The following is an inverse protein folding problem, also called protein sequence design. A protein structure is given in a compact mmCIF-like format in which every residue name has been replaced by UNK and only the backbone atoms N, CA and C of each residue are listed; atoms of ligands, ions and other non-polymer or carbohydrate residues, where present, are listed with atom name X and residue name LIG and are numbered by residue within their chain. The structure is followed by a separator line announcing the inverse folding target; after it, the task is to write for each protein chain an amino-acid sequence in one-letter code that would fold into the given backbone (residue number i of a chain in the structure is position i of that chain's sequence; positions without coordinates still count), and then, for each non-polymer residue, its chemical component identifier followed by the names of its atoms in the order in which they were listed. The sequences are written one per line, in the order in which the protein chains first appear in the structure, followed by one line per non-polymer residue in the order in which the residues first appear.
data_IF_538617907121
#
_entry.id   IF_538617907121
#
_cell.length_a   1.000
_cell.length_b   1.000
_cell.length_c   1.000
_cell.angle_alpha   90.00
_cell.angle_beta   90.00
_cell.angle_gamma   90.00
#
_symmetry.space_group_name_H-M   'P 1'
#
loop_
_entity.id
_entity.type
_entity.pdbx_description
1 polymer ?
#
# COMPACT_ATOMS: atom_id res chain seq x y z
N UNK A 1 44.46 -63.47 11.86
CA UNK A 1 43.41 -63.08 11.18
C UNK A 1 42.95 -61.82 11.73
N UNK A 2 43.18 -61.10 10.62
CA UNK A 2 43.15 -59.42 10.31
C UNK A 2 43.81 -58.37 11.03
N UNK A 3 45.31 -57.87 10.11
CA UNK A 3 45.55 -57.32 9.10
C UNK A 3 45.26 -55.64 9.77
N UNK A 4 46.37 -55.00 9.87
CA UNK A 4 46.78 -54.21 9.46
C UNK A 4 45.54 -52.59 9.19
N UNK A 5 46.17 -51.15 9.80
CA UNK A 5 47.19 -50.48 9.09
C UNK A 5 47.97 -49.99 9.78
N UNK A 6 48.77 -49.09 9.44
CA UNK A 6 49.21 -47.78 9.32
C UNK A 6 49.07 -46.55 9.86
N UNK A 7 49.27 -45.67 10.89
CA UNK A 7 50.14 -44.36 9.77
C UNK A 7 50.89 -43.62 10.82
N UNK A 8 51.97 -43.35 10.28
CA UNK A 8 53.19 -42.14 10.66
C UNK A 8 52.83 -41.03 11.55
N UNK A 9 54.17 -40.82 12.61
CA UNK A 9 54.91 -39.77 12.92
C UNK A 9 54.31 -37.99 12.64
N UNK A 10 54.35 -37.07 13.47
CA UNK A 10 54.79 -35.71 13.00
C UNK A 10 55.18 -35.13 14.49
N UNK A 11 55.89 -35.28 15.44
CA UNK A 11 56.83 -34.05 15.83
C UNK A 11 56.43 -32.55 15.85
N UNK A 12 56.23 -32.52 17.42
CA UNK A 12 55.80 -31.09 18.29
C UNK A 12 56.35 -29.68 17.18
N UNK A 13 55.49 -29.12 18.14
CA UNK A 13 55.47 -27.22 18.08
C UNK A 13 54.88 -27.20 19.46
N UNK A 14 55.78 -26.13 20.25
CA UNK A 14 55.22 -25.75 21.81
C UNK A 14 55.15 -23.83 20.62
N UNK A 15 54.54 -23.58 21.94
CA UNK A 15 54.61 -21.91 21.36
C UNK A 15 53.42 -21.01 20.69
N UNK A 16 52.41 -21.08 22.09
CA UNK A 16 51.11 -20.27 21.59
C UNK A 16 52.07 -18.79 22.13
N UNK A 17 52.07 -17.77 21.21
CA UNK A 17 52.58 -16.71 21.54
C UNK A 17 51.79 -15.78 21.25
N UNK A 18 50.55 -15.51 22.05
CA UNK A 18 49.29 -14.49 21.97
C UNK A 18 49.86 -12.58 22.09
N UNK A 19 50.12 -12.18 21.06
CA UNK A 19 50.81 -10.94 20.46
C UNK A 19 49.34 -10.38 20.97
N UNK A 20 48.61 -9.51 21.82
CA UNK A 20 48.39 -8.47 21.81
C UNK A 20 48.89 -7.06 21.21
N UNK A 21 48.65 -6.44 19.92
CA UNK A 21 49.22 -5.15 19.51
C UNK A 21 47.99 -4.54 19.12
N UNK A 22 47.54 -3.99 20.33
CA UNK A 22 46.64 -2.48 19.48
C UNK A 22 47.28 -1.39 19.17
N UNK A 23 47.11 -1.74 17.59
CA UNK A 23 47.12 0.14 17.28
C UNK A 23 46.07 0.33 16.59
N UNK A 24 45.99 1.78 17.48
CA UNK A 24 44.99 2.54 16.90
C UNK A 24 45.92 3.33 15.62
N UNK A 25 45.09 3.35 14.10
CA UNK A 25 45.50 3.86 13.03
C UNK A 25 44.18 5.13 12.92
N UNK A 26 44.34 6.13 13.16
CA UNK A 26 43.10 7.57 12.90
C UNK A 26 44.05 7.84 11.31
N UNK A 27 43.26 7.51 10.39
CA UNK A 27 43.30 8.14 8.90
C UNK A 27 41.69 7.79 8.42
N UNK A 28 41.76 9.36 8.72
CA UNK A 28 40.35 10.09 7.73
C UNK A 28 41.23 10.31 6.65
N UNK A 29 39.92 9.27 5.29
CA UNK A 29 40.69 9.96 4.13
C UNK A 29 39.35 8.93 2.97
N UNK A 30 37.92 8.79 3.24
CA UNK A 30 36.85 8.34 2.83
C UNK A 30 36.51 9.71 1.45
N UNK A 31 37.67 9.17 0.26
CA UNK A 31 37.27 9.75 -0.99
C UNK A 31 35.70 9.15 -1.41
N UNK A 32 34.27 9.35 -1.32
CA UNK A 32 33.04 8.37 -1.51
C UNK A 32 33.18 9.28 -2.90
N UNK A 33 34.00 7.92 -4.30
CA UNK A 33 33.26 7.86 -5.23
C UNK A 33 31.88 7.38 -4.67
N UNK A 34 31.09 7.93 -5.05
CA UNK A 34 29.61 8.16 -5.53
C UNK A 34 29.78 7.02 -6.77
N UNK A 35 29.42 5.44 -6.42
CA UNK A 35 29.05 4.79 -7.44
C UNK A 35 27.41 5.09 -7.16
N UNK A 36 26.63 5.37 -8.31
CA UNK A 36 25.70 5.09 -8.99
C UNK A 36 25.60 4.01 -9.30
N UNK A 37 25.63 2.88 -8.60
CA UNK A 37 25.20 1.62 -8.74
C UNK A 37 23.63 2.17 -8.76
N UNK A 38 23.73 2.23 -9.81
CA UNK A 38 21.52 2.32 -10.16
C UNK A 38 21.20 0.77 -10.34
N UNK A 39 21.04 -0.06 -8.80
CA UNK A 39 20.01 -0.99 -9.04
C UNK A 39 18.70 -0.38 -9.81
N UNK A 40 18.43 -0.72 -11.36
CA UNK A 40 17.42 -0.58 -11.79
C UNK A 40 16.36 -1.00 -11.13
N UNK A 41 15.75 -0.55 -10.09
CA UNK A 41 14.50 -1.00 -9.29
C UNK A 41 13.30 -1.71 -10.22
N UNK A 42 13.07 -2.99 -9.58
CA UNK A 42 12.37 -4.16 -10.23
C UNK A 42 11.32 -3.08 -11.08
N UNK A 43 10.94 -3.69 -12.25
CA UNK A 43 10.28 -2.80 -13.14
C UNK A 43 8.52 -4.03 -12.46
N UNK A 44 7.55 -2.82 -13.06
CA UNK A 44 6.31 -3.81 -13.31
C UNK A 44 5.48 -2.60 -14.15
N UNK A 45 4.10 -3.49 -14.81
CA UNK A 45 3.23 -2.82 -15.61
C UNK A 45 1.79 -3.87 -15.25
N UNK A 46 0.90 -2.88 -15.23
CA UNK A 46 -0.82 -3.22 -14.23
C UNK A 46 -1.23 -2.68 -15.94
N UNK A 47 -2.07 -3.36 -16.27
CA UNK A 47 -3.56 -2.83 -16.70
C UNK A 47 -4.92 -3.36 -16.27
N UNK A 48 -5.66 -2.64 -15.79
CA UNK A 48 -7.11 -2.20 -14.92
C UNK A 48 -8.14 -2.23 -15.45
N UNK A 49 -9.01 -2.53 -16.65
CA UNK A 49 -10.21 -2.33 -17.25
C UNK A 49 -11.52 -2.49 -16.60
N UNK A 50 -11.92 -0.69 -16.76
CA UNK A 50 -13.37 -0.92 -16.64
C UNK A 50 -14.09 -2.35 -16.53
N UNK A 51 -15.00 -2.42 -15.50
CA UNK A 51 -15.77 -3.83 -15.37
C UNK A 51 -17.18 -4.23 -14.67
N UNK A 52 -17.40 -4.69 -15.02
CA UNK A 52 -19.10 -5.26 -13.74
C UNK A 52 -18.23 -6.88 -13.10
N UNK A 53 -18.64 -6.90 -11.38
CA UNK A 53 -18.38 -7.83 -10.89
C UNK A 53 -19.81 -8.13 -10.47
N UNK A 54 -19.60 -9.91 -10.06
CA UNK A 54 -20.62 -9.81 -8.75
C UNK A 54 -20.25 -9.36 -7.26
N UNK A 55 -19.39 -8.87 -7.06
CA UNK A 55 -18.64 -8.37 -5.91
C UNK A 55 -17.66 -9.12 -5.16
N UNK A 56 -17.14 -10.26 -5.37
CA UNK A 56 -16.76 -11.04 -4.55
C UNK A 56 -15.14 -11.14 -5.37
N UNK A 57 -14.96 -11.07 -6.34
CA UNK A 57 -13.20 -10.94 -7.59
C UNK A 57 -13.46 -9.72 -8.44
N UNK A 58 -12.68 -9.43 -8.93
CA UNK A 58 -12.19 -8.99 -10.15
C UNK A 58 -11.06 -9.18 -10.68
N UNK A 59 -11.02 -8.98 -12.29
CA UNK A 59 -9.92 -9.26 -13.01
C UNK A 59 -9.25 -8.30 -13.61
N UNK A 60 -7.43 -8.50 -13.17
CA UNK A 60 -7.08 -7.96 -13.80
C UNK A 60 -6.36 -7.99 -15.44
N UNK A 61 -6.74 -7.37 -16.39
CA UNK A 61 -6.52 -7.79 -17.73
C UNK A 61 -4.79 -7.98 -18.14
N UNK A 62 -3.58 -7.45 -17.57
CA UNK A 62 -2.65 -7.82 -18.02
C UNK A 62 -1.69 -7.30 -16.85
N UNK A 63 -0.84 -8.26 -16.03
CA UNK A 63 0.05 -7.72 -15.18
C UNK A 63 1.51 -8.28 -15.69
N UNK A 64 2.65 -7.47 -15.71
CA UNK A 64 4.15 -7.85 -15.80
C UNK A 64 4.77 -7.16 -14.63
N UNK A 65 5.52 -8.56 -14.41
CA UNK A 65 6.17 -8.34 -12.75
C UNK A 65 7.74 -8.59 -13.39
N UNK A 66 8.75 -7.72 -13.18
CA UNK A 66 10.13 -8.44 -13.18
C UNK A 66 10.05 -9.31 -12.33
N UNK A 67 9.77 -9.49 -11.82
CA UNK A 67 10.14 -10.23 -10.08
C UNK A 67 8.62 -11.48 -9.87
N UNK A 68 8.71 -11.54 -8.82
CA UNK A 68 7.28 -12.51 -8.43
C UNK A 68 6.97 -11.52 -7.52
N UNK A 69 5.29 -11.32 -7.43
CA UNK A 69 4.68 -10.69 -6.31
C UNK A 69 3.24 -10.71 -6.79
N UNK A 70 2.23 -9.91 -6.60
CA UNK A 70 1.06 -9.58 -6.15
C UNK A 70 0.43 -8.80 -6.52
N UNK A 71 -0.76 -8.51 -7.20
CA UNK A 71 -1.66 -7.48 -7.23
C UNK A 71 -2.54 -7.06 -6.09
N UNK A 72 -2.61 -6.13 -5.28
CA UNK A 72 -3.39 -5.26 -4.81
C UNK A 72 -4.46 -4.55 -4.87
N UNK A 73 -5.43 -4.94 -4.65
CA UNK A 73 -6.93 -3.34 -4.91
C UNK A 73 -6.91 -2.93 -3.96
N UNK A 74 -6.84 -1.38 -4.16
CA UNK A 74 -7.13 -0.75 -3.54
C UNK A 74 -8.34 0.24 -3.42
N UNK A 75 -8.98 0.64 -2.51
CA UNK A 75 -10.39 1.27 -3.19
C UNK A 75 -9.84 3.46 -3.17
N UNK A 76 -10.64 3.73 -4.40
CA UNK A 76 -10.12 4.90 -4.76
C UNK A 76 -10.34 6.00 -2.78
N UNK A 77 -10.30 6.77 -2.92
CA UNK A 77 -10.27 7.43 -1.52
C UNK A 77 -10.64 8.74 -2.82
N UNK A 78 -11.86 9.76 -1.53
CA UNK A 78 -12.81 10.55 -1.83
C UNK A 78 -11.79 11.96 -3.16
N UNK A 79 -10.34 12.03 -2.34
CA UNK A 79 -9.73 12.97 -2.95
C UNK A 79 -8.81 12.16 -4.13
N UNK A 80 -9.56 10.91 -4.58
CA UNK A 80 -8.59 10.67 -5.67
C UNK A 80 -7.31 9.71 -5.34
N UNK A 81 -6.83 9.67 -4.22
CA UNK A 81 -6.12 8.81 -3.77
C UNK A 81 -5.84 7.44 -3.70
N UNK A 82 -4.86 7.11 -3.47
CA UNK A 82 -4.79 4.98 -3.39
C UNK A 82 -5.22 5.21 -1.84
N UNK A 83 -6.51 4.20 -1.33
CA UNK A 83 -6.55 4.01 -0.05
C UNK A 83 -6.69 2.70 0.15
N UNK A 84 -7.22 2.10 0.84
CA UNK A 84 -7.04 0.72 1.41
C UNK A 84 -6.89 -0.38 0.82
N UNK A 85 -6.37 -1.45 0.98
CA UNK A 85 -6.50 -2.70 0.18
C UNK A 85 -7.50 -3.33 0.49
N UNK A 86 -8.37 -3.77 -0.14
CA UNK A 86 -9.67 -4.50 -0.08
C UNK A 86 -9.40 -5.72 -1.16
N UNK A 87 -8.10 -6.28 -1.41
CA UNK A 87 -8.06 -7.43 -2.13
C UNK A 87 -6.95 -7.59 -2.65
N UNK A 88 -6.36 -8.79 -2.89
CA UNK A 88 -5.28 -9.68 -3.41
C UNK A 88 -4.90 -9.97 -4.38
N UNK A 89 -4.57 -10.73 -5.37
CA UNK A 89 -4.55 -12.00 -6.66
C UNK A 89 -3.54 -13.08 -5.37
N UNK A 90 -3.59 -13.93 -6.04
CA UNK A 90 -2.88 -15.42 -5.42
C UNK A 90 -1.12 -15.20 -6.12
N UNK A 91 -0.16 -15.73 -5.41
CA UNK A 91 1.33 -14.57 -5.96
C UNK A 91 1.58 -15.29 -7.51
N UNK A 92 1.86 -14.30 -8.10
CA UNK A 92 2.03 -14.44 -9.44
C UNK A 92 3.95 -14.79 -9.73
N UNK A 93 3.98 -15.46 -10.38
CA UNK A 93 5.43 -15.60 -10.96
C UNK A 93 6.35 -14.48 -11.75
N UNK A 94 7.84 -14.19 -11.64
CA UNK A 94 8.19 -13.65 -12.56
C UNK A 94 7.41 -13.38 -14.02
N UNK A 95 7.24 -12.65 -14.49
CA UNK A 95 6.61 -12.51 -16.34
C UNK A 95 5.63 -11.80 -16.13
N UNK A 96 4.92 -11.89 -17.35
CA UNK A 96 3.57 -11.33 -18.07
C UNK A 96 2.33 -12.36 -17.74
N UNK A 97 1.28 -12.02 -16.75
CA UNK A 97 0.12 -12.64 -16.64
C UNK A 97 -0.69 -12.16 -17.31
N UNK A 98 -2.18 -12.55 -17.84
CA UNK A 98 -3.59 -12.14 -18.31
C UNK A 98 -4.27 -12.79 -17.90
N UNK A 99 -5.90 -11.81 -17.53
CA UNK A 99 -7.02 -12.12 -17.17
C UNK A 99 -6.57 -12.68 -15.33
N UNK A 100 -5.88 -12.02 -14.57
CA UNK A 100 -5.80 -12.72 -13.29
C UNK A 100 -6.75 -12.38 -12.12
N UNK A 101 -7.10 -13.36 -11.09
CA UNK A 101 -8.76 -13.15 -10.78
C UNK A 101 -7.92 -12.17 -9.56
N UNK A 102 -8.50 -11.33 -8.62
CA UNK A 102 -8.14 -10.88 -7.08
C UNK A 102 -8.93 -11.14 -6.98
N UNK A 103 -8.98 -11.98 -5.76
CA UNK A 103 -10.51 -11.92 -4.43
C UNK A 103 -10.44 -11.01 -3.98
N UNK A 104 -11.54 -10.23 -3.45
CA UNK A 104 -11.97 -8.79 -2.68
C UNK A 104 -12.37 -9.59 -1.48
N UNK A 105 -11.58 -8.90 -0.09
CA UNK A 105 -12.42 -8.91 0.92
C UNK A 105 -11.92 -10.61 1.82
N UNK A 106 -10.67 -10.96 1.30
CA UNK A 106 -10.27 -12.36 1.41
C UNK A 106 -9.54 -12.23 2.68
N UNK A 107 -9.18 -13.49 3.38
CA UNK A 107 -8.45 -13.99 4.44
C UNK A 107 -6.93 -13.90 3.93
N UNK A 108 -6.90 -13.57 2.69
CA UNK A 108 -5.61 -13.75 2.17
C UNK A 108 -4.78 -12.17 2.59
N UNK A 109 -5.24 -11.33 2.73
CA UNK A 109 -4.31 -9.53 3.15
C UNK A 109 -4.67 -9.64 5.14
N UNK A 110 -3.48 -10.43 5.07
CA UNK A 110 -2.91 -10.42 6.63
C UNK A 110 -2.66 -8.74 7.24
N UNK A 111 -3.98 -8.72 8.61
CA UNK A 111 -3.74 -7.28 8.70
C UNK A 111 -5.44 -6.35 8.14
N UNK A 112 -6.09 -7.15 7.26
CA UNK A 112 -7.11 -6.51 6.23
C UNK A 112 -8.45 -7.33 7.66
N UNK A 113 -9.14 -5.84 8.26
CA UNK A 113 -10.14 -6.08 9.17
C UNK A 113 -11.23 -5.63 8.57
N UNK A 114 -11.97 -6.47 7.42
CA UNK A 114 -13.44 -6.22 6.23
C UNK A 114 -14.54 -6.29 7.54
N UNK A 115 -15.12 -5.62 7.02
CA UNK A 115 -16.85 -5.54 7.48
C UNK A 115 -17.51 -6.24 6.28
N UNK A 116 -17.34 -6.55 5.53
CA UNK A 116 -18.23 -7.07 4.10
C UNK A 116 -17.46 -8.24 4.13
N UNK A 117 -18.08 -9.19 2.59
CA UNK A 117 -16.99 -10.31 2.56
C UNK A 117 -17.34 -10.24 0.61
N UNK A 118 -17.82 -8.79 0.54
CA UNK A 118 -18.10 -8.78 -1.13
C UNK A 118 -18.19 -7.16 -1.79
N UNK A 119 -17.91 -6.44 -2.74
CA UNK A 119 -18.20 -5.40 -2.93
C UNK A 119 -19.97 -5.39 -2.79
N UNK A 120 -20.51 -3.98 -2.54
CA UNK A 120 -21.99 -3.73 -2.50
C UNK A 120 -22.45 -2.88 -3.17
N UNK A 121 -21.25 -1.85 -3.26
CA UNK A 121 -21.73 -0.26 -4.37
C UNK A 121 -20.70 -0.45 -5.37
N UNK A 122 -21.13 0.33 -6.34
CA UNK A 122 -19.94 0.91 -7.44
C UNK A 122 -19.16 1.63 -6.93
N UNK A 123 -18.02 1.68 -7.39
CA UNK A 123 -16.16 2.52 -7.29
C UNK A 123 -15.60 2.16 -8.34
N UNK A 124 -14.69 2.91 -7.62
CA UNK A 124 -13.10 2.74 -8.67
C UNK A 124 -12.57 2.53 -7.35
N UNK A 125 -11.86 1.04 -8.27
CA UNK A 125 -10.78 0.61 -7.65
C UNK A 125 -9.49 0.65 -8.31
N UNK A 126 -8.13 0.42 -7.40
CA UNK A 126 -6.93 1.11 -8.44
C UNK A 126 -5.95 -0.55 -8.16
N UNK A 127 -5.83 -1.07 -9.25
CA UNK A 127 -4.78 -2.19 -9.08
C UNK A 127 -3.08 -1.79 -8.91
N UNK A 128 -2.38 -2.15 -8.47
CA UNK A 128 -1.37 -1.71 -7.44
C UNK A 128 -0.44 -3.27 -7.48
N UNK A 129 0.74 -3.30 -8.39
CA UNK A 129 1.78 -4.38 -8.03
C UNK A 129 2.32 -4.42 -6.72
N UNK A 130 2.61 -4.99 -6.14
CA UNK A 130 3.22 -5.47 -5.03
C UNK A 130 4.04 -6.30 -4.90
N UNK A 131 5.79 -6.52 -4.57
CA UNK A 131 6.70 -7.01 -5.02
C UNK A 131 6.89 -8.10 -3.58
N UNK A 132 7.04 -9.57 -4.16
CA UNK A 132 7.35 -10.09 -2.60
C UNK A 132 8.83 -10.42 -2.02
N UNK A 133 8.58 -9.23 -1.16
CA UNK A 133 10.04 -9.02 -1.05
C UNK A 133 11.25 -9.76 -0.27
N UNK A 134 10.56 -10.86 0.63
CA UNK A 134 11.12 -11.25 1.10
C UNK A 134 10.81 -13.35 0.81
N UNK A 135 10.55 -13.71 -0.41
CA UNK A 135 10.18 -14.55 -1.10
C UNK A 135 9.62 -15.93 -0.26
N UNK A 136 8.87 -15.29 0.57
CA UNK A 136 7.61 -16.42 1.22
C UNK A 136 5.89 -16.80 0.84
N UNK A 137 5.70 -16.04 -0.32
CA UNK A 137 4.73 -16.31 -1.52
C UNK A 137 3.57 -15.46 -0.35
N UNK A 138 3.54 -14.81 0.47
CA UNK A 138 2.62 -14.31 1.30
C UNK A 138 1.98 -13.20 1.30
N UNK A 139 1.10 -12.75 1.35
CA UNK A 139 1.17 -10.71 1.22
C UNK A 139 0.82 -10.48 2.69
N UNK A 140 1.88 -9.29 2.96
CA UNK A 140 1.98 -8.93 4.47
C UNK A 140 2.24 -7.24 4.14
N UNK A 141 2.19 -6.53 3.31
CA UNK A 141 1.91 -5.37 2.95
C UNK A 141 1.28 -4.80 4.14
N UNK A 142 0.02 -4.48 4.78
CA UNK A 142 -1.12 -4.64 5.60
C UNK A 142 -0.61 -4.76 6.48
N UNK A 143 -0.36 -5.98 7.51
CA UNK A 143 0.56 -6.55 8.40
C UNK A 143 1.61 -6.02 8.82
N UNK A 144 2.37 -5.67 7.87
CA UNK A 144 3.79 -4.98 8.31
C UNK A 144 4.02 -3.60 8.46
N UNK A 145 2.85 -2.75 7.89
CA UNK A 145 2.63 -1.54 8.01
C UNK A 145 3.30 -1.08 6.65
N UNK A 146 3.53 -1.71 5.66
CA UNK A 146 3.94 -1.59 4.45
C UNK A 146 5.92 -1.65 4.39
N UNK A 147 6.19 -2.45 5.67
CA UNK A 147 7.88 -2.83 5.38
C UNK A 147 8.24 -3.49 4.75
N UNK A 148 7.25 -4.83 4.68
CA UNK A 148 7.42 -5.77 3.44
C UNK A 148 5.98 -5.95 2.48
N UNK A 149 6.40 -6.57 1.46
CA UNK A 149 6.13 -6.44 -0.16
C UNK A 149 5.38 -4.79 -0.21
N UNK A 150 6.11 -4.29 -0.15
CA UNK A 150 6.07 -2.97 -1.25
C UNK A 150 5.69 -2.74 -2.62
N UNK A 151 4.93 -1.62 -3.06
CA UNK A 151 4.62 -1.20 -4.03
C UNK A 151 5.93 -1.38 -5.36
N UNK A 152 5.63 -1.84 -6.44
CA UNK A 152 6.45 -1.81 -7.54
C UNK A 152 6.68 -0.59 -7.63
N UNK A 153 7.45 0.24 -8.14
CA UNK A 153 7.86 1.69 -8.21
C UNK A 153 7.77 2.09 -9.81
N UNK A 154 7.74 2.72 -10.60
CA UNK A 154 8.71 3.82 -11.85
C UNK A 154 8.60 4.96 -11.61
N UNK A 155 10.04 5.82 -11.91
CA UNK A 155 10.01 7.22 -11.21
C UNK A 155 9.94 7.92 -10.16
N UNK A 156 9.48 6.56 -8.95
CA UNK A 156 9.49 7.25 -7.99
C UNK A 156 8.54 7.61 -7.41
N UNK A 157 7.49 7.06 -8.13
CA UNK A 157 5.99 6.61 -8.14
C UNK A 157 5.31 5.70 -7.77
N UNK A 158 4.56 4.64 -7.27
CA UNK A 158 3.61 3.42 -7.25
C UNK A 158 3.13 3.12 -8.61
N UNK A 159 3.60 1.77 -9.49
CA UNK A 159 2.24 1.53 -10.41
C UNK A 159 1.17 1.18 -10.27
N UNK A 160 0.25 2.34 -10.44
CA UNK A 160 -1.16 1.75 -10.52
C UNK A 160 -1.73 2.04 -11.58
N UNK A 161 -2.91 1.53 -11.79
CA UNK A 161 -3.92 1.59 -12.54
C UNK A 161 -5.38 1.52 -11.81
N UNK A 162 -6.43 3.20 -12.26
CA UNK A 162 -7.47 2.90 -12.20
C UNK A 162 -8.78 2.51 -12.54
N UNK A 163 -9.51 1.62 -12.30
CA UNK A 163 -10.86 1.17 -12.72
C UNK A 163 -11.88 1.63 -12.25
N UNK A 164 -13.21 1.93 -12.98
CA UNK A 164 -14.44 1.79 -12.80
C UNK A 164 -15.54 0.14 -12.75
N UNK A 165 -15.03 -0.30 -11.01
CA UNK A 165 -16.39 -1.16 -11.19
C UNK A 165 -17.24 -0.95 -11.14
N UNK A 166 -18.42 -1.58 -11.59
CA UNK A 166 -19.75 -1.82 -11.24
C UNK A 166 -20.18 -3.09 -10.69
N UNK A 167 -21.08 -2.89 -9.49
CA UNK A 167 -21.84 -4.62 -9.15
C UNK A 167 -22.75 -4.44 -9.90
N UNK A 168 -23.17 -6.03 -10.27
CA UNK A 168 -24.34 -6.20 -10.85
C UNK A 168 -25.52 -6.41 -9.77
N UNK A 169 -26.37 -6.05 -9.64
CA UNK A 169 -27.72 -6.12 -8.55
C UNK A 169 -28.06 -7.29 -8.79
N UNK A 170 -27.75 -8.45 -7.67
CA UNK A 170 -28.17 -9.43 -7.53
C UNK A 170 -30.06 -8.76 -7.43
N UNK A 171 -30.51 -9.18 -7.83
CA UNK A 171 -31.85 -9.28 -7.96
C UNK A 171 -32.40 -10.35 -7.31
N UNK A 172 -32.85 -10.30 -5.68
CA UNK A 172 -33.25 -11.16 -4.83
C UNK A 172 -34.38 -11.86 -5.67
N UNK A 173 -34.26 -12.82 -5.97
CA UNK A 173 -35.47 -13.35 -6.69
C UNK A 173 -36.13 -14.05 -5.60
N UNK A 174 -36.97 -13.51 -5.33
CA UNK A 174 -38.40 -13.99 -4.13
C UNK A 174 -39.53 -13.56 -4.35
N UNK A 175 -39.94 -13.70 -5.64
CA UNK A 175 -41.59 -14.07 -5.94
C UNK A 175 -42.06 -14.47 -7.10
N UNK A 176 -42.03 -15.74 -7.08
CA UNK A 176 -42.98 -16.74 -8.13
C UNK A 176 -43.85 -16.24 -9.11
N UNK A 177 -43.27 -16.51 -9.85
CA UNK A 177 -44.60 -16.41 -11.34
C UNK A 177 -44.69 -17.19 -12.04
N UNK A 178 -44.56 -18.50 -12.10
CA UNK A 178 -44.92 -19.91 -13.21
C UNK A 178 -45.80 -19.18 -14.13
N UNK A 179 -44.96 -18.77 -15.26
CA UNK A 179 -46.22 -19.04 -16.81
C UNK A 179 -45.19 -20.01 -17.44
N UNK A 180 -45.63 -21.12 -17.52
CA UNK A 180 -45.43 -21.99 -18.29
C UNK A 180 -46.32 -22.32 -19.82
N UNK A 181 -45.61 -22.49 -20.96
CA UNK A 181 -45.71 -23.14 -22.11
C UNK A 181 -45.79 -21.49 -23.07
N UNK A 182 -45.57 -22.02 -24.29
CA UNK A 182 -45.72 -22.76 -25.18
C UNK A 182 -44.47 -23.25 -26.10
N UNK A 183 -43.38 -24.75 -26.43
CA UNK A 183 -42.95 -24.50 -27.63
C UNK A 183 -43.11 -23.87 -28.94
N UNK A 184 -42.18 -23.49 -29.88
CA UNK A 184 -41.88 -24.25 -31.30
C UNK A 184 -40.47 -24.23 -31.96
N UNK A 185 -39.95 -25.31 -31.86
CA UNK A 185 -39.16 -26.11 -32.98
C UNK A 185 -39.09 -25.31 -34.20
N UNK A 186 -38.16 -24.60 -34.58
CA UNK A 186 -37.80 -24.81 -36.11
C UNK A 186 -36.14 -24.59 -36.26
N UNK A 187 -35.18 -25.38 -35.90
CA UNK A 187 -34.96 -25.92 -37.26
C UNK A 187 -34.63 -24.73 -38.32
N UNK A 188 -33.77 -24.59 -38.91
CA UNK A 188 -33.11 -24.35 -40.01
C UNK A 188 -31.22 -24.54 -40.18
N UNK A 189 -31.00 -25.21 -41.15
CA UNK A 189 -30.17 -25.18 -40.92
C UNK A 189 -29.44 -24.13 -42.59
N UNK A 190 -28.08 -23.57 -42.32
CA UNK A 190 -27.42 -23.47 -43.59
C UNK A 190 -26.21 -21.97 -43.66
N UNK A 191 -25.01 -22.72 -43.85
CA UNK A 191 -23.85 -21.96 -44.30
C UNK A 191 -23.82 -20.86 -45.36
N UNK A 192 -23.47 -19.56 -45.13
CA UNK A 192 -22.95 -18.62 -46.11
C UNK A 192 -22.11 -17.51 -45.98
N UNK A 193 -20.66 -17.64 -45.91
CA UNK A 193 -19.72 -16.40 -47.03
C UNK A 193 -19.88 -15.03 -46.73
N UNK A 194 -19.12 -14.57 -46.03
CA UNK A 194 -18.02 -13.59 -46.72
C UNK A 194 -19.07 -12.69 -47.44
N UNK A 195 -18.17 -11.27 -47.07
CA UNK A 195 -17.93 -10.04 -47.82
C UNK A 195 -17.87 -8.64 -46.86
N UNK A 196 -16.44 -8.51 -46.16
CA UNK A 196 -15.49 -7.33 -46.65
C UNK A 196 -16.49 -6.33 -47.56
N UNK A 197 -16.37 -4.91 -46.84
CA UNK A 197 -16.32 -3.65 -47.36
C UNK A 197 -15.99 -2.48 -46.25
N UNK A 198 -14.45 -2.36 -46.74
CA UNK A 198 -13.51 -0.96 -46.20
C UNK A 198 -14.66 0.11 -46.43
N UNK A 199 -14.09 1.41 -45.85
CA UNK A 199 -13.63 2.66 -46.24
C UNK A 199 -14.46 3.64 -45.33
N UNK A 200 -13.86 4.52 -45.22
CA UNK A 200 -12.78 5.20 -45.39
C UNK A 200 -12.12 6.72 -44.69
N UNK A 201 -11.28 7.05 -44.02
CA UNK A 201 -11.05 8.34 -43.98
C UNK A 201 -12.04 9.82 -43.95
N UNK A 202 -11.92 10.11 -42.86
CA UNK A 202 -11.81 11.83 -43.10
C UNK A 202 -10.77 12.58 -42.25
N UNK A 203 -9.99 13.04 -42.82
CA UNK A 203 -9.36 13.79 -41.81
C UNK A 203 -9.48 15.26 -41.39
N UNK A 204 -8.58 16.16 -40.49
CA UNK A 204 -8.23 17.28 -40.73
C UNK A 204 -9.62 18.42 -40.34
N UNK A 205 -9.25 19.15 -39.39
CA UNK A 205 -9.03 20.67 -39.43
C UNK A 205 -9.41 21.27 -37.99
N UNK A 206 -8.41 21.53 -36.98
CA UNK A 206 -7.93 22.76 -36.88
C UNK A 206 -8.26 23.64 -35.94
N UNK A 207 -7.26 24.28 -34.90
CA UNK A 207 -7.30 25.34 -34.48
C UNK A 207 -8.09 25.86 -33.38
N UNK A 208 -8.35 26.31 -32.51
CA UNK A 208 -7.21 27.79 -31.76
C UNK A 208 -6.53 27.82 -30.94
N UNK A 209 -5.68 28.30 -30.61
CA UNK A 209 -4.55 28.51 -29.64
C UNK A 209 -5.31 30.28 -28.79
N UNK A 210 -4.72 30.23 -27.79
CA UNK A 210 -3.93 31.54 -27.17
C UNK A 210 -5.17 32.11 -26.11
N UNK A 211 -4.49 32.27 -25.03
CA UNK A 211 -4.80 33.60 -24.18
C UNK A 211 -4.02 33.53 -22.71
N UNK A 212 -2.79 34.16 -22.69
CA UNK A 212 -1.93 33.93 -21.57
C UNK A 212 -2.32 35.61 -21.25
N UNK A 213 -2.55 35.89 -20.03
CA UNK A 213 -1.97 37.23 -19.12
C UNK A 213 -2.51 36.64 -17.24
N UNK A 214 -1.80 37.01 -16.19
CA UNK A 214 -0.79 37.58 -15.65
C UNK A 214 -1.30 37.91 -14.66
N UNK A 215 -0.49 38.03 -13.74
CA UNK A 215 -0.25 39.14 -12.55
C UNK A 215 -1.24 39.75 -11.18
N UNK A 216 -0.85 39.49 -10.25
CA UNK A 216 -0.96 40.41 -9.11
C UNK A 216 0.05 39.75 -7.85
N UNK A 217 0.87 39.60 -7.31
CA UNK A 217 1.45 40.29 -6.64
C UNK A 217 0.60 40.83 -4.72
N UNK A 218 1.58 40.39 -3.85
CA UNK A 218 2.57 41.12 -3.23
C UNK A 218 1.57 41.28 -1.63
N UNK A 219 2.50 41.08 -0.21
CA UNK A 219 2.35 41.81 0.77
C UNK A 219 1.59 41.13 1.97
N UNK A 220 1.32 40.91 2.74
CA UNK A 220 1.12 42.05 4.34
C UNK A 220 1.94 40.51 5.23
N UNK A 221 3.19 40.89 5.87
CA UNK A 221 3.73 40.97 7.42
C UNK A 221 2.26 40.98 8.56
N UNK A 222 1.97 40.04 9.24
CA UNK A 222 1.76 40.25 10.69
C UNK A 222 2.27 39.23 11.82
N UNK A 223 3.63 40.14 12.33
CA UNK A 223 4.25 39.63 13.54
C UNK A 223 2.75 39.24 14.15
N UNK A 224 3.21 37.98 14.83
CA UNK A 224 2.50 37.74 16.34
C UNK A 224 3.38 37.52 17.39
N UNK A 225 3.56 37.93 18.07
CA UNK A 225 4.55 38.34 18.94
C UNK A 225 4.17 37.16 20.28
N UNK A 226 5.69 36.68 20.76
CA UNK A 226 5.30 35.19 21.55
C UNK A 226 4.36 36.15 23.32
N UNK A 227 3.23 35.35 23.63
CA UNK A 227 2.72 36.00 25.01
C UNK A 227 3.44 34.79 25.97
N UNK A 228 3.74 35.26 27.27
CA UNK A 228 4.92 34.36 27.81
C UNK A 228 4.13 33.54 28.48
N UNK A 229 4.53 32.11 28.46
CA UNK A 229 3.92 30.91 29.29
C UNK A 229 3.89 31.31 30.60
N UNK A 230 3.50 31.77 31.54
CA UNK A 230 2.63 31.92 32.75
C UNK A 230 2.15 30.49 33.22
N UNK A 231 2.49 29.52 34.26
CA UNK A 231 2.11 28.49 34.66
C UNK A 231 0.56 28.17 34.47
N UNK A 232 0.50 27.36 33.98
CA UNK A 232 -1.37 27.08 34.02
C UNK A 232 -1.10 25.28 34.47
N UNK A 233 -1.36 25.89 35.98
CA UNK A 233 -2.04 24.52 36.88
C UNK A 233 -2.75 24.08 36.63
N UNK A 234 -2.96 23.21 35.68
CA UNK A 234 -3.82 22.16 35.22
C UNK A 234 -4.87 21.69 36.10
N UNK A 235 -6.06 22.67 36.26
CA UNK A 235 -7.12 21.88 37.28
C UNK A 235 -7.90 20.54 36.60
N UNK A 236 -8.68 20.01 37.72
CA UNK A 236 -9.52 19.03 37.75
C UNK A 236 -10.79 19.74 36.60
N UNK A 237 -10.67 20.86 36.73
CA UNK A 237 -12.37 21.45 35.47
C UNK A 237 -11.58 20.99 34.27
N UNK A 238 -10.23 20.99 33.98
CA UNK A 238 -9.66 21.43 32.81
C UNK A 238 -9.47 20.00 31.84
N UNK A 239 -9.77 18.71 33.02
CA UNK A 239 -9.22 17.74 32.41
C UNK A 239 -11.47 17.21 32.32
N UNK A 240 -12.05 17.69 32.81
CA UNK A 240 -13.91 17.64 32.02
C UNK A 240 -13.65 17.90 31.00
N UNK A 241 -13.35 19.42 30.89
CA UNK A 241 -13.48 20.09 29.34
C UNK A 241 -12.66 19.58 27.97
N UNK A 242 -11.40 18.77 28.38
CA UNK A 242 -11.16 17.62 27.58
C UNK A 242 -11.54 16.49 27.66
N UNK A 243 -12.10 15.76 28.57
CA UNK A 243 -12.98 14.52 28.17
C UNK A 243 -14.36 15.01 27.16
N UNK A 244 -14.76 15.94 27.26
CA UNK A 244 -15.94 16.57 26.57
C UNK A 244 -15.51 16.87 24.96
N UNK A 245 -14.28 17.38 25.13
CA UNK A 245 -13.92 17.45 23.54
C UNK A 245 -13.38 16.70 22.62
N UNK A 246 -13.02 15.38 23.55
CA UNK A 246 -12.71 13.74 22.82
C UNK A 246 -13.72 13.31 22.75
N UNK A 247 -15.19 13.26 22.94
CA UNK A 247 -16.51 12.68 23.16
C UNK A 247 -16.32 11.33 23.98
N UNK A 248 -15.23 11.70 24.85
CA UNK A 248 -14.96 9.93 25.47
C UNK A 248 -15.86 10.37 26.92
N UNK A 249 -16.51 9.16 27.02
CA UNK A 249 -17.46 9.54 28.25
C UNK A 249 -17.41 8.25 29.49
N UNK A 250 -17.50 8.77 30.61
CA UNK A 250 -16.65 8.26 32.01
C UNK A 250 -16.91 6.71 31.91
N UNK A 251 -17.85 6.08 31.00
CA UNK A 251 -18.25 4.44 31.04
C UNK A 251 -17.65 4.01 30.24
N UNK A 252 -16.74 4.28 29.43
CA UNK A 252 -15.51 4.08 28.23
C UNK A 252 -14.57 3.79 29.02
N UNK A 253 -14.00 4.49 29.99
CA UNK A 253 -12.81 4.27 30.95
C UNK A 253 -12.61 3.74 31.88
N UNK A 254 -13.79 3.18 32.40
CA UNK A 254 -14.09 2.25 32.75
C UNK A 254 -13.83 0.67 32.42
N UNK A 255 -14.45 0.35 31.25
CA UNK A 255 -14.30 -0.50 30.63
C UNK A 255 -12.93 -0.49 29.83
N UNK A 256 -12.11 0.15 29.75
CA UNK A 256 -10.16 0.02 29.76
C UNK A 256 -10.06 0.24 30.29
N UNK A 257 -9.97 -0.14 31.86
CA UNK A 257 -9.48 -0.14 33.44
C UNK A 257 -8.73 1.12 33.65
N UNK A 258 -8.54 2.20 32.46
CA UNK A 258 -8.00 3.09 33.14
C UNK A 258 -8.36 4.08 34.36
N UNK A 259 -7.83 4.60 35.38
CA UNK A 259 -8.22 4.89 36.29
C UNK A 259 -7.31 6.67 35.86
N UNK A 260 -8.49 7.85 36.14
CA UNK A 260 -8.63 8.98 36.27
C UNK A 260 -6.83 9.40 36.51
N UNK A 261 -6.13 8.90 37.12
CA UNK A 261 -5.03 9.48 37.60
C UNK A 261 -4.03 8.88 36.36
N UNK A 262 -4.19 7.54 35.34
CA UNK A 262 -3.60 7.20 34.55
C UNK A 262 -3.87 7.81 33.18
N UNK A 263 -5.10 8.56 33.42
CA UNK A 263 -5.23 9.58 31.92
C UNK A 263 -4.18 10.80 32.53
N UNK A 264 -4.15 11.51 33.13
CA UNK A 264 -3.60 12.37 34.08
C UNK A 264 -2.14 12.40 33.82
N UNK A 265 -1.51 11.16 33.67
CA UNK A 265 0.04 10.74 33.53
C UNK A 265 0.05 11.06 31.84
N UNK A 266 -0.51 10.71 31.31
CA UNK A 266 -0.76 10.39 29.94
C UNK A 266 -0.66 12.18 28.93
N UNK A 267 -1.81 12.83 29.86
CA UNK A 267 -1.92 14.40 29.30
C UNK A 267 -0.41 15.01 29.60
N UNK A 268 0.34 14.40 30.97
CA UNK A 268 1.56 15.30 31.52
C UNK A 268 2.51 14.94 30.23
N UNK A 269 2.39 13.40 30.07
CA UNK A 269 4.06 12.91 29.26
C UNK A 269 3.46 13.98 27.85
N UNK A 270 2.33 13.76 27.33
CA UNK A 270 2.10 14.62 26.19
C UNK A 270 2.74 15.76 25.85
N UNK A 271 2.33 16.95 27.34
CA UNK A 271 2.54 18.34 27.48
C UNK A 271 3.90 18.31 27.43
N UNK A 272 4.84 17.51 28.21
CA UNK A 272 5.98 16.93 27.96
C UNK A 272 7.06 16.80 26.77
N UNK A 273 6.32 16.04 26.13
CA UNK A 273 6.34 15.84 24.37
C UNK A 273 6.30 16.85 23.64
N UNK A 274 5.28 18.12 24.17
CA UNK A 274 5.30 19.47 23.32
C UNK A 274 6.32 20.18 23.93
N UNK A 275 6.95 19.92 24.86
CA UNK A 275 7.71 20.89 25.19
C UNK A 275 9.13 20.75 24.89
N UNK A 276 9.83 19.57 24.61
CA UNK A 276 10.72 18.65 24.23
C UNK A 276 11.22 19.20 22.69
N UNK A 277 10.31 19.88 22.35
CA UNK A 277 10.56 20.41 20.99
C UNK A 277 10.66 21.96 20.90
N UNK A 278 10.66 22.47 21.96
CA UNK A 278 11.03 24.04 21.83
C UNK A 278 12.63 24.31 22.57
N UNK A 279 13.36 23.35 22.84
CA UNK A 279 14.21 23.88 23.54
C UNK A 279 15.51 23.17 23.00
N UNK A 280 15.70 22.93 21.57
CA UNK A 280 16.71 22.88 20.43
C UNK A 280 17.94 23.67 20.53
N UNK A 281 18.34 24.78 21.37
CA UNK A 281 18.99 25.70 21.21
C UNK A 281 20.19 25.10 19.83
N UNK A 282 20.84 25.45 18.88
CA UNK A 282 22.12 24.62 18.20
C UNK A 282 23.36 25.65 19.22
N UNK A 283 24.07 24.44 19.76
CA UNK A 283 25.07 24.80 20.47
C UNK A 283 26.09 24.97 19.18
N UNK A 284 26.70 26.26 18.80
CA UNK A 284 28.41 26.59 18.76
C UNK A 284 29.24 25.86 19.11
#
# INVERSE_FOLDING_TARGET
MRDDSSVSKRVGAAGIALLVALSMVAGVGLVSAGGTDGATSPEASVTFENQTTEGETVVVEEVTLEEGGFVAIHEQTEDGGVGGVIGVTEYLEAGTHEDVEATLFTDAVEGGDFEQSMLEEDGTLIAMPHLDTDGDEAYEFVSSAGEVDGPYTEDGGAVVDPASVTVEAMDDAEDGSESQKADKKAQDDEEGQQDEEEQQNEEDEQDDADEAEGEDDADADEDMAGEDAEDMDVTAEDVEDAMEAMGMNTDMLEEMGMTAQDIADLLNEMFDAIQSIGSGSPSA
#
